data_IF_992994427761
#
_entry.id   IF_992994427761
#
_cell.length_a   1.000
_cell.length_b   1.000
_cell.length_c   1.000
_cell.angle_alpha   90.00
_cell.angle_beta   90.00
_cell.angle_gamma   90.00
#
_symmetry.space_group_name_H-M   'P 1'
#
loop_
_entity.id
_entity.type
_entity.pdbx_description
1 polymer ?
#
# COMPACT_ATOMS: atom_id res chain seq x y z
N UNK A 1 -22.44 21.06 47.50
CA UNK A 1 -23.50 21.71 47.62
C UNK A 1 -23.88 22.15 46.35
N UNK A 2 -22.99 22.46 45.05
CA UNK A 2 -23.85 22.61 43.86
C UNK A 2 -24.92 22.13 42.79
N UNK A 3 -25.25 20.96 43.92
CA UNK A 3 -25.83 20.08 42.43
C UNK A 3 -27.58 19.69 43.23
N UNK A 4 -27.91 20.24 44.25
CA UNK A 4 -28.65 20.39 45.00
C UNK A 4 -30.19 22.14 44.52
N UNK A 5 -29.49 22.86 44.23
CA UNK A 5 -29.63 23.81 44.08
C UNK A 5 -31.06 23.89 43.26
N UNK A 6 -31.06 22.97 41.86
CA UNK A 6 -31.99 23.02 40.61
C UNK A 6 -33.08 22.03 40.86
N UNK A 7 -32.69 20.81 41.56
CA UNK A 7 -34.27 19.92 42.28
C UNK A 7 -34.51 21.14 43.23
N UNK A 8 -34.12 22.02 43.75
CA UNK A 8 -35.02 22.67 45.65
C UNK A 8 -35.29 23.61 44.38
N UNK A 9 -35.05 24.39 43.31
CA UNK A 9 -35.75 25.29 42.85
C UNK A 9 -36.73 25.02 41.85
N UNK A 10 -36.70 23.73 41.47
CA UNK A 10 -37.69 22.97 40.54
C UNK A 10 -39.19 22.52 41.30
N UNK A 11 -39.11 22.12 42.27
CA UNK A 11 -39.63 21.99 43.61
C UNK A 11 -40.45 23.10 44.37
N UNK A 12 -39.73 24.08 44.58
CA UNK A 12 -40.05 25.20 45.16
C UNK A 12 -41.17 26.00 44.21
N UNK A 13 -40.43 25.92 42.84
CA UNK A 13 -41.37 26.60 41.52
C UNK A 13 -42.86 25.49 41.38
N UNK A 14 -42.77 24.04 41.84
CA UNK A 14 -43.82 23.82 41.83
C UNK A 14 -44.72 24.04 42.47
N UNK A 15 -44.38 23.77 44.00
CA UNK A 15 -45.20 23.98 44.99
C UNK A 15 -45.81 25.52 45.15
N UNK A 16 -44.67 26.17 44.38
CA UNK A 16 -45.65 28.06 44.31
C UNK A 16 -46.82 27.85 43.29
N UNK A 17 -46.38 27.15 42.62
CA UNK A 17 -47.46 26.93 40.97
C UNK A 17 -48.89 26.35 41.55
N UNK A 18 -49.11 25.34 42.61
CA UNK A 18 -50.00 24.62 43.37
C UNK A 18 -50.62 25.01 44.18
N UNK A 19 -49.61 26.02 44.99
CA UNK A 19 -50.26 27.70 45.64
C UNK A 19 -51.14 28.58 45.16
N UNK A 20 -50.80 29.05 43.95
CA UNK A 20 -51.96 29.71 43.13
C UNK A 20 -53.08 29.35 42.51
N UNK A 21 -52.81 28.00 42.40
CA UNK A 21 -53.88 27.17 41.25
C UNK A 21 -55.05 26.48 42.35
N UNK A 22 -54.49 26.57 43.45
CA UNK A 22 -55.51 26.00 44.82
C UNK A 22 -56.74 26.48 44.90
N UNK A 23 -57.76 26.01 45.41
CA UNK A 23 -59.24 26.63 45.61
C UNK A 23 -59.24 27.06 47.76
N UNK A 24 -58.28 25.78 48.32
CA UNK A 24 -58.64 25.81 49.99
C UNK A 24 -57.44 26.31 50.49
N UNK A 25 -57.79 27.10 51.99
CA UNK A 25 -57.02 26.97 52.54
C UNK A 25 -55.78 25.92 53.03
N UNK A 26 -54.32 26.43 52.96
CA UNK A 26 -53.30 25.89 52.88
C UNK A 26 -53.35 25.86 54.35
N UNK A 27 -52.59 24.46 54.74
CA UNK A 27 -51.65 24.43 56.53
C UNK A 27 -50.38 23.83 55.68
N UNK A 28 -49.52 24.27 56.82
CA UNK A 28 -48.49 23.60 56.53
C UNK A 28 -48.55 22.14 56.49
N UNK A 29 -49.08 21.10 56.90
CA UNK A 29 -49.11 19.89 56.01
C UNK A 29 -48.90 19.66 55.18
N UNK A 30 -50.07 20.28 53.96
CA UNK A 30 -50.16 20.26 52.93
C UNK A 30 -49.33 20.66 52.04
N UNK A 31 -48.53 22.00 52.45
CA UNK A 31 -46.93 22.48 51.62
C UNK A 31 -45.99 21.32 51.88
N UNK A 32 -45.60 20.23 53.44
CA UNK A 32 -44.84 19.28 53.21
C UNK A 32 -45.13 18.17 52.48
N UNK A 33 -47.02 17.87 52.19
CA UNK A 33 -47.14 17.02 51.90
C UNK A 33 -46.97 17.23 50.10
N UNK A 34 -46.64 18.59 49.45
CA UNK A 34 -46.54 18.74 47.88
C UNK A 34 -45.43 18.58 47.66
N UNK A 35 -43.97 19.33 48.64
CA UNK A 35 -42.83 19.81 48.54
C UNK A 35 -42.23 19.02 48.61
N UNK A 36 -42.35 17.57 49.52
CA UNK A 36 -41.44 17.03 50.12
C UNK A 36 -41.47 15.62 48.67
N UNK A 37 -42.32 14.88 48.68
CA UNK A 37 -42.27 14.59 46.78
C UNK A 37 -41.93 15.11 45.92
N UNK A 38 -42.04 16.38 45.29
CA UNK A 38 -41.39 17.08 44.11
C UNK A 38 -40.21 17.11 44.21
N UNK A 39 -39.75 17.68 45.29
CA UNK A 39 -38.26 18.02 45.93
C UNK A 39 -37.51 16.20 45.48
N UNK A 40 -37.80 15.09 46.40
CA UNK A 40 -37.60 14.28 45.88
C UNK A 40 -37.30 13.64 44.75
N UNK A 41 -39.14 13.83 44.02
CA UNK A 41 -38.53 13.69 42.50
C UNK A 41 -37.82 13.84 41.82
N UNK A 42 -37.33 15.34 41.74
CA UNK A 42 -36.54 16.51 41.14
C UNK A 42 -35.05 16.02 41.42
N UNK A 43 -34.69 15.94 42.47
CA UNK A 43 -33.23 15.43 43.30
C UNK A 43 -33.13 14.42 42.70
N UNK A 44 -33.83 13.30 42.31
CA UNK A 44 -33.62 11.77 41.87
C UNK A 44 -33.40 11.77 40.32
N UNK A 45 -34.41 12.46 39.60
CA UNK A 45 -34.23 12.92 38.63
C UNK A 45 -32.58 13.79 37.82
N UNK A 46 -32.46 14.54 38.39
CA UNK A 46 -31.22 15.17 38.28
C UNK A 46 -30.26 14.20 38.77
N UNK A 47 -30.19 13.78 39.89
CA UNK A 47 -29.12 12.45 40.55
C UNK A 47 -29.18 11.40 38.99
N UNK A 48 -30.05 10.77 38.57
CA UNK A 48 -30.23 9.99 37.24
C UNK A 48 -29.32 10.61 36.13
N UNK A 49 -29.64 11.79 35.96
CA UNK A 49 -29.49 12.99 34.44
C UNK A 49 -27.76 12.40 34.27
N UNK A 50 -27.40 13.04 35.83
CA UNK A 50 -25.85 13.23 35.96
C UNK A 50 -24.98 12.19 35.86
N UNK A 51 -25.47 11.03 36.23
CA UNK A 51 -25.46 9.63 36.43
C UNK A 51 -24.92 9.14 35.13
N UNK A 52 -26.03 9.35 34.24
CA UNK A 52 -26.10 8.88 32.79
C UNK A 52 -25.32 9.87 31.78
N UNK A 53 -25.17 11.20 32.03
CA UNK A 53 -24.16 12.20 31.41
C UNK A 53 -22.92 11.55 31.91
N UNK A 54 -22.43 11.47 33.11
CA UNK A 54 -21.25 11.28 33.17
C UNK A 54 -20.42 9.67 32.77
N UNK A 55 -21.54 8.36 32.89
CA UNK A 55 -21.35 7.33 31.88
C UNK A 55 -20.93 7.52 30.58
N UNK A 56 -22.12 8.25 29.98
CA UNK A 56 -21.47 8.67 28.51
C UNK A 56 -20.47 9.39 28.13
N UNK A 57 -19.93 10.30 29.52
CA UNK A 57 -18.72 10.81 29.38
C UNK A 57 -17.42 9.94 29.17
N UNK A 58 -17.51 8.76 30.23
CA UNK A 58 -16.41 7.90 30.34
C UNK A 58 -16.84 6.74 29.02
N UNK A 59 -17.79 6.06 28.58
CA UNK A 59 -18.10 5.78 27.35
C UNK A 59 -17.55 6.42 26.58
N UNK A 60 -17.88 7.49 25.68
CA UNK A 60 -17.08 8.36 24.87
C UNK A 60 -15.53 8.57 25.29
N UNK A 61 -14.82 8.50 26.17
CA UNK A 61 -13.32 8.53 26.44
C UNK A 61 -12.94 7.46 26.48
N UNK A 62 -13.68 5.83 26.90
CA UNK A 62 -13.14 5.12 26.50
C UNK A 62 -12.86 4.56 24.85
N UNK A 63 -13.95 4.81 24.17
CA UNK A 63 -14.20 4.36 22.75
C UNK A 63 -12.71 5.53 22.03
N UNK A 64 -12.67 6.75 22.37
CA UNK A 64 -11.67 7.55 22.16
C UNK A 64 -10.20 7.07 22.25
N UNK A 65 -9.91 6.45 23.37
CA UNK A 65 -8.54 5.83 24.20
C UNK A 65 -8.81 4.53 22.95
N UNK A 66 -9.93 3.88 22.79
CA UNK A 66 -9.46 2.65 22.09
C UNK A 66 -9.37 2.90 20.57
N UNK A 67 -10.08 3.95 20.00
CA UNK A 67 -9.48 4.28 18.51
C UNK A 67 -7.87 4.88 18.64
N UNK A 68 -7.49 5.32 19.49
CA UNK A 68 -5.79 5.87 19.76
C UNK A 68 -5.10 4.48 19.67
N UNK A 69 -5.80 3.70 19.87
CA UNK A 69 -4.75 2.41 20.44
C UNK A 69 -4.86 1.60 19.04
N UNK A 70 -5.83 1.49 18.64
CA UNK A 70 -5.79 0.73 16.97
C UNK A 70 -5.04 1.59 16.44
N UNK A 71 -4.79 2.53 16.02
CA UNK A 71 -4.23 3.80 15.26
C UNK A 71 -2.63 4.06 15.55
N UNK A 72 -2.59 3.53 16.99
CA UNK A 72 -1.03 3.67 17.09
C UNK A 72 -0.21 1.81 16.61
N UNK A 73 -1.21 0.97 17.05
CA UNK A 73 -0.92 -0.38 16.20
C UNK A 73 -0.91 -0.44 14.64
N UNK A 74 -1.73 0.43 14.09
CA UNK A 74 -1.56 0.01 12.54
C UNK A 74 -0.29 1.05 12.34
N UNK A 75 -0.38 2.22 12.96
CA UNK A 75 1.15 2.64 12.86
C UNK A 75 2.59 1.58 12.71
N UNK A 76 2.47 1.02 14.27
CA UNK A 76 3.51 0.05 14.41
C UNK A 76 3.84 -1.05 13.75
N UNK A 77 2.65 -1.39 13.40
CA UNK A 77 2.84 -2.69 11.78
C UNK A 77 3.15 -2.10 10.66
N UNK A 78 2.96 -1.07 10.80
CA UNK A 78 3.10 -0.48 9.40
C UNK A 78 4.64 -0.10 9.07
N UNK A 79 5.11 0.33 10.16
CA UNK A 79 6.80 0.44 10.37
C UNK A 79 7.34 -0.81 10.92
N UNK A 80 6.36 -1.57 11.44
CA UNK A 80 7.73 -3.23 11.47
C UNK A 80 7.67 -3.87 9.54
N UNK A 81 6.41 -3.47 8.78
CA UNK A 81 6.68 -4.40 7.86
C UNK A 81 7.63 -3.33 6.56
N UNK A 82 7.39 -1.96 6.95
CA UNK A 82 8.72 -1.36 5.84
C UNK A 82 9.80 -1.53 6.66
N UNK A 83 9.98 -1.51 7.57
CA UNK A 83 11.38 -1.82 8.50
C UNK A 83 11.81 -3.45 8.22
N UNK A 84 11.18 -4.40 8.47
CA UNK A 84 11.25 -5.56 7.24
C UNK A 84 11.72 -5.36 5.75
N UNK A 85 10.76 -4.73 5.24
CA UNK A 85 10.59 -4.42 4.01
C UNK A 85 12.01 -4.08 3.12
N UNK A 86 12.85 -2.91 3.80
CA UNK A 86 13.90 -1.99 3.79
C UNK A 86 15.13 -3.22 4.35
N UNK A 87 15.25 -3.88 5.51
CA UNK A 87 15.76 -4.72 5.87
C UNK A 87 16.40 -6.07 4.84
N UNK A 88 15.39 -7.13 4.76
CA UNK A 88 15.09 -8.28 3.89
C UNK A 88 15.31 -7.88 2.41
N UNK A 89 14.66 -6.55 1.91
CA UNK A 89 14.41 -6.39 0.30
C UNK A 89 12.92 -6.99 0.23
N UNK A 90 12.37 -7.47 1.01
CA UNK A 90 10.81 -8.78 1.16
C UNK A 90 10.35 -8.73 -0.91
N UNK A 91 9.22 -7.87 -0.80
CA UNK A 91 8.49 -8.16 -2.53
C UNK A 91 9.80 -6.95 -3.23
N UNK A 92 11.11 -6.93 -3.25
CA UNK A 92 11.82 -6.48 -4.21
C UNK A 92 12.11 -6.70 -5.17
N UNK A 93 11.71 -5.84 -6.33
CA UNK A 93 11.90 -6.87 -7.68
C UNK A 93 12.33 -5.60 -8.74
N UNK A 94 13.37 -5.89 -9.54
CA UNK A 94 14.15 -5.58 -10.52
C UNK A 94 13.76 -6.20 -11.76
N UNK A 95 14.12 -5.10 -12.62
CA UNK A 95 13.56 -5.56 -14.57
C UNK A 95 14.99 -4.63 -14.99
N UNK A 96 14.76 -5.33 -16.45
CA UNK A 96 15.80 -4.65 -17.34
C UNK A 96 14.77 -3.89 -18.06
N UNK A 97 15.36 -2.41 -18.16
CA UNK A 97 14.06 -1.48 -18.64
C UNK A 97 15.25 -1.16 -20.53
N UNK A 98 14.99 -2.06 -21.49
CA UNK A 98 15.37 -1.26 -23.14
C UNK A 98 15.27 0.33 -23.20
N UNK A 99 16.83 0.79 -23.79
CA UNK A 99 17.10 1.63 -23.75
C UNK A 99 17.78 2.38 -25.17
N UNK A 100 17.01 2.62 -25.86
CA UNK A 100 17.70 3.26 -27.33
C UNK A 100 18.64 4.83 -26.85
N UNK A 101 19.58 4.60 -26.96
CA UNK A 101 20.35 5.91 -26.35
C UNK A 101 21.19 6.47 -27.91
N UNK A 102 21.21 5.38 -28.83
CA UNK A 102 22.40 5.71 -29.93
C UNK A 102 21.92 4.41 -30.92
N UNK A 103 21.62 5.54 -32.28
CA UNK A 103 21.38 4.70 -33.27
C UNK A 103 21.81 3.03 -33.69
N UNK A 104 20.95 2.06 -33.57
CA UNK A 104 22.00 0.37 -33.66
C UNK A 104 22.58 -0.09 -32.41
N UNK A 105 22.18 0.86 -31.18
CA UNK A 105 22.21 0.26 -29.82
C UNK A 105 21.46 0.14 -28.63
N UNK A 106 20.80 -0.73 -28.46
CA UNK A 106 20.42 -1.30 -27.55
C UNK A 106 21.15 -1.51 -26.41
N UNK A 107 20.94 -0.89 -25.24
CA UNK A 107 21.37 -0.75 -23.47
C UNK A 107 20.32 -1.09 -22.54
N UNK A 108 20.41 -2.16 -21.73
CA UNK A 108 19.50 -2.45 -20.51
C UNK A 108 19.96 -2.08 -19.55
N UNK A 109 18.60 -1.15 -19.19
CA UNK A 109 19.32 -0.44 -17.47
C UNK A 109 18.45 -1.12 -16.58
N UNK A 110 19.00 -1.29 -15.91
CA UNK A 110 18.63 -1.96 -14.38
C UNK A 110 17.53 -1.50 -13.52
N UNK A 111 16.15 -1.35 -13.14
CA UNK A 111 15.85 -0.75 -12.85
C UNK A 111 14.93 -1.18 -11.74
N UNK A 112 14.70 -0.94 -10.51
CA UNK A 112 13.85 -1.27 -9.23
C UNK A 112 12.40 -0.67 -9.69
N UNK A 113 11.97 -1.23 -9.48
CA UNK A 113 10.05 -0.97 -9.68
C UNK A 113 9.15 -1.35 -8.34
N UNK A 114 9.94 -1.68 -7.13
CA UNK A 114 9.34 -2.35 -5.75
C UNK A 114 9.62 -0.35 -5.11
N UNK A 115 8.45 -1.24 -4.21
CA UNK A 115 8.65 0.02 -2.72
C UNK A 115 9.86 0.07 -1.75
N UNK A 116 10.41 -1.11 -2.08
CA UNK A 116 12.31 -1.44 -0.56
C UNK A 116 13.10 -1.42 -2.23
N UNK A 117 14.09 -1.78 -1.23
CA UNK A 117 15.22 -2.01 -2.00
C UNK A 117 15.15 -3.28 -2.45
N UNK A 118 15.88 -3.61 -3.44
CA UNK A 118 16.39 -5.07 -4.23
C UNK A 118 17.91 -5.33 -3.82
N UNK A 119 18.30 -6.58 -2.85
CA UNK A 119 19.56 -6.98 -2.56
C UNK A 119 19.85 -8.31 -3.07
N UNK A 120 21.39 -7.66 -3.26
CA UNK A 120 22.37 -9.33 -4.16
C UNK A 120 21.81 -9.45 -5.73
N UNK A 121 21.83 -8.28 -6.18
CA UNK A 121 20.84 -8.87 -7.73
C UNK A 121 21.67 -9.46 -8.54
N UNK A 122 21.66 -10.55 -9.11
CA UNK A 122 22.54 -11.11 -9.94
C UNK A 122 21.63 -11.46 -11.22
N UNK A 123 22.02 -11.04 -12.51
CA UNK A 123 21.04 -11.51 -13.70
C UNK A 123 22.41 -12.08 -14.55
N UNK A 124 21.79 -12.96 -15.42
CA UNK A 124 22.02 -13.88 -16.26
C UNK A 124 21.57 -13.71 -17.85
N UNK A 125 22.48 -12.98 -18.58
CA UNK A 125 21.67 -12.74 -19.78
C UNK A 125 22.12 -13.69 -21.20
N UNK A 126 21.15 -14.59 -21.72
CA UNK A 126 21.17 -15.37 -22.76
C UNK A 126 20.86 -14.89 -23.65
N UNK A 127 21.72 -14.19 -25.36
CA UNK A 127 21.48 -14.01 -26.40
C UNK A 127 21.34 -15.57 -27.14
N UNK A 128 19.85 -15.39 -27.71
CA UNK A 128 19.46 -16.81 -28.25
C UNK A 128 20.06 -16.44 -29.84
N UNK A 129 20.58 -15.19 -30.38
CA UNK A 129 20.55 -14.87 -32.00
C UNK A 129 22.27 -15.13 -32.16
N UNK A 130 22.90 -15.11 -31.10
CA UNK A 130 24.54 -15.28 -31.19
C UNK A 130 25.05 -16.39 -31.19
N UNK A 131 26.33 -16.85 -32.10
CA UNK A 131 26.43 -17.71 -32.68
C UNK A 131 27.71 -18.87 -31.63
N UNK A 132 27.33 -19.95 -31.34
CA UNK A 132 28.18 -20.99 -30.86
C UNK A 132 29.32 -20.95 -31.70
N UNK A 133 30.26 -20.89 -31.14
CA UNK A 133 31.38 -20.89 -32.08
C UNK A 133 32.85 -21.71 -31.03
N UNK A 134 32.82 -23.25 -30.86
CA UNK A 134 33.18 -24.34 -30.03
C UNK A 134 35.23 -24.14 -30.49
N UNK A 135 35.21 -24.20 -31.69
CA UNK A 135 36.72 -24.11 -31.94
C UNK A 135 37.30 -22.69 -31.36
N UNK A 136 36.72 -21.48 -31.29
CA UNK A 136 36.80 -20.58 -29.99
C UNK A 136 36.84 -20.71 -28.56
N UNK A 137 36.31 -22.00 -27.83
CA UNK A 137 35.79 -22.35 -27.00
C UNK A 137 34.53 -21.55 -26.13
N UNK A 138 34.12 -21.05 -27.33
CA UNK A 138 32.58 -20.51 -26.80
C UNK A 138 31.66 -21.16 -26.98
N UNK A 139 31.12 -21.87 -25.61
CA UNK A 139 30.07 -22.57 -25.90
C UNK A 139 28.55 -22.28 -25.28
N UNK A 140 28.64 -21.25 -25.11
CA UNK A 140 27.38 -20.30 -24.59
C UNK A 140 27.50 -19.20 -24.93
N UNK A 141 26.25 -18.30 -24.59
CA UNK A 141 26.20 -17.20 -24.65
C UNK A 141 25.62 -16.48 -23.51
N UNK A 142 25.95 -16.84 -22.56
CA UNK A 142 25.68 -16.20 -21.01
C UNK A 142 26.61 -14.73 -20.80
N UNK A 143 26.10 -13.60 -20.26
CA UNK A 143 26.73 -12.30 -19.84
C UNK A 143 26.27 -12.55 -17.71
N UNK A 144 27.33 -12.20 -17.44
CA UNK A 144 26.70 -12.14 -16.41
C UNK A 144 26.61 -10.67 -15.75
N UNK A 145 25.92 -10.59 -14.43
CA UNK A 145 25.59 -8.80 -14.02
C UNK A 145 25.49 -9.42 -12.71
N UNK A 146 25.84 -8.26 -11.30
CA UNK A 146 26.09 -8.51 -10.31
C UNK A 146 25.63 -7.17 -9.96
N UNK A 147 25.03 -6.60 -8.92
CA UNK A 147 24.29 -5.34 -8.52
C UNK A 147 24.19 -6.24 -6.92
N UNK A 148 25.44 -5.50 -5.93
CA UNK A 148 24.67 -5.30 -4.61
C UNK A 148 23.42 -5.60 -3.51
N UNK A 149 23.05 -3.74 -4.56
CA UNK A 149 21.67 -3.52 -3.64
C UNK A 149 21.36 -2.23 -4.81
N UNK A 150 20.36 -2.25 -5.15
CA UNK A 150 19.37 -1.44 -6.00
C UNK A 150 18.19 -0.83 -5.19
N UNK A 151 18.09 0.30 -4.25
CA UNK A 151 17.51 1.11 -4.23
C UNK A 151 16.03 1.50 -4.69
N UNK A 152 15.00 1.78 -4.42
CA UNK A 152 13.57 2.06 -4.98
C UNK A 152 13.97 3.66 -5.50
N UNK A 153 13.56 3.81 -6.99
CA UNK A 153 13.70 5.15 -7.95
C UNK A 153 14.76 5.09 -8.27
N UNK A 154 15.31 4.26 -8.01
CA UNK A 154 17.43 4.19 -8.70
C UNK A 154 17.36 2.89 -9.77
N UNK A 155 18.53 3.28 -10.81
CA UNK A 155 18.84 2.70 -12.51
C UNK A 155 19.98 2.35 -12.10
N UNK A 156 20.40 1.32 -13.00
CA UNK A 156 21.99 1.24 -13.28
C UNK A 156 21.11 1.21 -14.59
N UNK A 157 22.12 2.19 -15.14
CA UNK A 157 22.00 2.92 -16.63
C UNK A 157 23.34 1.84 -17.51
N UNK A 158 22.92 1.23 -18.53
CA UNK A 158 23.52 0.32 -18.92
C UNK A 158 24.48 -0.91 -18.69
N UNK A 159 23.72 -1.49 -17.93
CA UNK A 159 24.14 -2.87 -17.14
C UNK A 159 24.14 -3.80 -18.25
N UNK A 160 23.83 -3.62 -19.09
CA UNK A 160 24.24 -4.68 -20.85
C UNK A 160 24.14 -3.68 -21.79
N UNK A 161 24.95 -3.54 -23.33
CA UNK A 161 24.75 -2.72 -24.47
C UNK A 161 25.00 -4.15 -25.62
N UNK A 162 24.16 -3.86 -26.35
CA UNK A 162 23.91 -4.97 -27.48
C UNK A 162 24.26 -4.09 -29.08
N UNK A 163 24.88 -4.44 -29.69
CA UNK A 163 25.25 -3.56 -31.36
C UNK A 163 23.98 -4.58 -32.04
N UNK A 164 23.31 -3.52 -32.54
CA UNK A 164 22.28 -3.96 -33.35
C UNK A 164 23.02 -3.49 -35.02
N UNK A 165 24.08 -3.07 -35.32
CA UNK A 165 24.43 -3.02 -36.24
C UNK A 165 24.83 -4.11 -37.45
N UNK A 166 24.27 -4.60 -38.00
CA UNK A 166 23.94 -5.55 -38.92
C UNK A 166 23.10 -6.55 -38.79
N UNK A 167 22.00 -6.75 -37.24
CA UNK A 167 21.47 -7.43 -36.96
C UNK A 167 20.22 -6.76 -36.93
N UNK A 168 19.51 -7.65 -37.31
CA UNK A 168 17.96 -7.20 -37.66
C UNK A 168 17.38 -7.99 -36.97
N UNK A 169 17.52 -8.41 -36.02
CA UNK A 169 16.75 -9.09 -34.43
C UNK A 169 17.81 -9.34 -33.56
N UNK A 170 17.16 -8.92 -32.37
CA UNK A 170 17.71 -9.85 -31.40
C UNK A 170 16.85 -10.23 -30.23
N UNK A 171 17.26 -11.37 -29.73
CA UNK A 171 16.33 -12.52 -29.02
C UNK A 171 17.14 -12.49 -27.66
N UNK A 172 17.18 -12.13 -26.72
CA UNK A 172 17.61 -12.16 -25.07
C UNK A 172 16.10 -13.21 -24.06
N UNK A 173 17.02 -14.14 -23.49
CA UNK A 173 16.56 -13.97 -22.26
C UNK A 173 17.14 -13.75 -20.96
N UNK A 174 16.66 -13.44 -20.07
CA UNK A 174 16.91 -12.27 -18.95
C UNK A 174 16.72 -13.44 -17.40
N UNK A 175 17.51 -13.74 -16.93
CA UNK A 175 17.35 -14.88 -15.54
C UNK A 175 17.91 -13.81 -14.33
N UNK A 176 16.61 -13.13 -13.57
CA UNK A 176 17.60 -12.17 -12.66
C UNK A 176 16.95 -12.99 -11.41
N UNK A 177 18.05 -12.99 -10.52
CA UNK A 177 17.70 -13.96 -9.15
C UNK A 177 17.89 -12.45 -7.89
N UNK A 178 17.74 -12.34 -7.11
CA UNK A 178 17.60 -11.45 -5.77
C UNK A 178 17.77 -12.44 -4.51
N UNK A 179 17.98 -11.79 -3.38
CA UNK A 179 17.67 -12.29 -1.96
C UNK A 179 16.16 -12.54 -2.02
N UNK A 180 15.41 -12.44 -2.35
CA UNK A 180 13.96 -12.33 -2.03
C UNK A 180 13.27 -13.55 -3.37
N UNK A 181 13.50 -13.76 -4.51
CA UNK A 181 13.34 -14.16 -5.19
C UNK A 181 14.15 -14.02 -6.46
N UNK A 182 13.86 -14.78 -7.70
CA UNK A 182 13.78 -14.63 -9.15
C UNK A 182 12.86 -14.03 -9.62
N UNK A 183 13.35 -13.42 -11.00
CA UNK A 183 12.36 -13.01 -12.00
C UNK A 183 12.96 -13.77 -13.58
N UNK A 184 11.92 -14.06 -14.90
CA UNK A 184 12.71 -14.50 -15.98
C UNK A 184 11.68 -13.57 -16.88
N UNK A 185 12.66 -12.78 -17.39
CA UNK A 185 12.46 -11.47 -18.48
C UNK A 185 13.07 -12.07 -20.11
N UNK A 186 12.31 -11.68 -21.03
CA UNK A 186 12.34 -12.11 -22.03
C UNK A 186 12.48 -10.68 -22.80
N UNK A 187 12.94 -10.89 -23.65
CA UNK A 187 12.84 -9.49 -24.52
C UNK A 187 13.40 -9.90 -25.87
N UNK A 188 12.59 -9.09 -27.24
CA UNK A 188 12.48 -9.38 -28.24
C UNK A 188 12.84 -8.23 -29.43
N UNK A 189 13.96 -7.69 -29.64
CA UNK A 189 13.69 -6.63 -30.64
C UNK A 189 14.20 -6.96 -32.19
N UNK A 190 12.75 -6.15 -33.02
CA UNK A 190 12.92 -6.11 -34.51
C UNK A 190 13.71 -4.76 -34.63
N UNK A 191 14.77 -5.03 -35.72
CA UNK A 191 15.57 -3.73 -35.73
C UNK A 191 15.08 -3.58 -37.48
N UNK A 192 14.13 -4.05 -38.51
CA UNK A 192 13.58 -4.34 -39.51
C UNK A 192 13.26 -2.42 -40.17
N UNK A 193 12.91 -1.79 -39.26
CA UNK A 193 12.54 -0.55 -39.94
C UNK A 193 13.45 0.46 -39.50
N UNK A 194 12.93 1.88 -39.69
CA UNK A 194 13.68 3.03 -39.05
C UNK A 194 13.76 3.28 -37.82
N UNK A 195 12.88 2.51 -36.92
CA UNK A 195 12.76 2.04 -35.27
C UNK A 195 13.15 1.13 -34.90
N UNK A 196 14.02 0.91 -33.96
CA UNK A 196 13.82 -0.66 -33.28
C UNK A 196 12.27 -0.89 -32.50
N UNK A 197 11.78 -1.70 -32.98
CA UNK A 197 10.58 -2.34 -31.98
C UNK A 197 11.06 -3.35 -31.36
N UNK A 198 10.36 -3.13 -29.66
CA UNK A 198 10.99 -3.64 -28.93
C UNK A 198 9.79 -4.37 -27.98
N UNK A 199 9.48 -5.83 -27.59
CA UNK A 199 8.69 -6.38 -26.89
C UNK A 199 9.40 -7.26 -25.72
N UNK A 200 8.76 -7.06 -24.96
CA UNK A 200 9.26 -7.56 -23.40
C UNK A 200 8.14 -8.37 -22.80
N UNK A 201 8.52 -9.51 -22.36
CA UNK A 201 7.65 -10.17 -21.29
C UNK A 201 8.61 -10.82 -20.02
N UNK A 202 7.64 -9.70 -18.35
CA UNK A 202 8.61 -10.55 -17.62
C UNK A 202 7.75 -11.09 -16.78
N UNK A 203 8.21 -12.60 -15.79
CA UNK A 203 7.33 -13.07 -14.88
C UNK A 203 8.33 -13.53 -13.79
N UNK A 204 7.53 -13.36 -12.55
CA UNK A 204 7.98 -13.58 -11.38
C UNK A 204 7.11 -15.01 -10.70
N UNK A 205 7.76 -16.22 -11.37
CA UNK A 205 7.12 -17.48 -10.94
C UNK A 205 6.25 -17.74 -12.40
N UNK A 206 5.40 -18.03 -12.08
CA UNK A 206 4.45 -18.22 -12.95
C UNK A 206 3.20 -16.81 -13.27
N UNK A 207 3.78 -15.69 -12.50
CA UNK A 207 2.86 -14.90 -13.02
C UNK A 207 3.43 -13.84 -13.92
N UNK A 208 2.81 -13.56 -14.70
CA UNK A 208 3.26 -11.94 -15.66
C UNK A 208 3.33 -10.77 -15.03
N UNK A 209 4.32 -10.37 -14.92
CA UNK A 209 4.32 -8.57 -14.12
C UNK A 209 4.10 -7.53 -15.39
N UNK A 210 4.46 -7.89 -16.37
CA UNK A 210 4.71 -7.46 -17.63
C UNK A 210 5.07 -7.89 -18.73
N UNK A 211 4.12 -7.07 -19.53
CA UNK A 211 3.84 -8.07 -21.32
C UNK A 211 3.39 -6.35 -21.95
N UNK A 212 4.65 -6.21 -23.14
CA UNK A 212 4.42 -5.18 -23.81
C UNK A 212 4.79 -5.49 -24.79
N UNK A 213 3.84 -5.74 -26.44
CA UNK A 213 4.19 -6.06 -27.61
C UNK A 213 3.70 -4.71 -28.63
N UNK A 214 4.43 -4.09 -29.38
CA UNK A 214 4.09 -3.55 -30.29
C UNK A 214 2.89 -3.72 -30.87
N UNK A 215 2.22 -3.23 -31.46
CA UNK A 215 0.75 -3.81 -32.36
C UNK A 215 1.67 -3.50 -33.97
N UNK A 216 2.55 -3.29 -34.54
CA UNK A 216 3.47 -3.05 -34.99
C UNK A 216 4.69 -4.35 -35.03
N UNK A 217 5.25 -4.52 -34.17
CA UNK A 217 5.77 -5.47 -34.39
C UNK A 217 5.64 -7.20 -34.86
N UNK A 218 6.61 -7.57 -35.78
CA UNK A 218 6.83 -8.90 -36.37
C UNK A 218 6.43 -10.07 -35.68
N UNK A 219 4.51 -10.89 -36.04
CA UNK A 219 3.98 -11.61 -35.53
C UNK A 219 3.38 -11.34 -34.34
N UNK A 220 3.00 -10.28 -34.33
CA UNK A 220 1.88 -9.67 -33.29
C UNK A 220 0.68 -10.38 -33.44
N UNK A 221 -0.02 -10.96 -32.13
CA UNK A 221 -1.55 -11.64 -32.13
C UNK A 221 -1.85 -11.13 -31.42
N UNK A 222 -3.52 -9.99 -31.49
CA UNK A 222 -4.09 -9.45 -30.19
C UNK A 222 -4.61 -10.36 -29.44
N UNK A 223 -5.05 -11.56 -29.56
CA UNK A 223 -5.35 -12.82 -29.42
C UNK A 223 -4.75 -13.29 -28.32
N UNK A 224 -3.14 -13.47 -28.53
CA UNK A 224 -2.55 -14.12 -28.00
C UNK A 224 -0.77 -13.51 -28.30
N UNK A 225 -1.29 -12.43 -27.51
CA UNK A 225 0.40 -11.46 -27.23
C UNK A 225 1.82 -12.52 -26.98
N UNK A 226 1.48 -13.32 -25.92
CA UNK A 226 2.36 -14.11 -25.11
C UNK A 226 3.23 -15.01 -25.94
N UNK A 227 2.71 -15.26 -27.03
CA UNK A 227 3.03 -16.58 -28.31
C UNK A 227 4.51 -16.09 -28.72
N UNK A 228 4.84 -14.84 -29.09
CA UNK A 228 5.65 -14.08 -29.63
C UNK A 228 7.24 -14.56 -28.96
N UNK A 229 6.76 -15.01 -27.88
CA UNK A 229 7.71 -15.29 -26.56
C UNK A 229 8.27 -16.59 -26.40
N UNK A 230 7.71 -17.81 -26.86
CA UNK A 230 7.33 -19.34 -27.03
C UNK A 230 8.55 -19.59 -28.03
#
# INVERSE_FOLDING_TARGET
MKEFWLPALLAAAWTSFNLYTAPEKWNFKVLVNVFGPSFFLASWATGQFFRVKKQALVEKNLSAIEQRVEGVLSRIEQQARDFAGYTTGTDGFASFEPMIREKGFIELGLINLSTYPVFDVQAEVIDLDEAIDPDKGKLWTRHLFHAQSLYPSKAIMSAYRFDMRGRQRLRINIFIFTRSGGATQQLRVDNSGDWPLIAVRTMNGDQVVELKVPEAFPGYDPQNPAALFS
#
